data_IF_059753912182
#
_entry.id   IF_059753912182
#
_cell.length_a   1.000
_cell.length_b   1.000
_cell.length_c   1.000
_cell.angle_alpha   90.00
_cell.angle_beta   90.00
_cell.angle_gamma   90.00
#
_symmetry.space_group_name_H-M   'P 1'
#
loop_
_entity.id
_entity.type
_entity.pdbx_description
1 polymer ?
#
# COMPACT_ATOMS: atom_id res chain seq x y z
N UNK A 1 16.92 7.82 -18.73
CA UNK A 1 17.40 6.40 -18.34
C UNK A 1 19.00 6.19 -17.98
N UNK A 2 19.53 7.60 -16.98
CA UNK A 2 21.12 7.65 -16.56
C UNK A 2 21.71 6.67 -15.51
N UNK A 3 20.39 6.19 -14.57
CA UNK A 3 20.54 5.27 -13.56
C UNK A 3 21.15 3.93 -13.75
N UNK A 4 22.45 4.03 -12.98
CA UNK A 4 22.78 2.34 -13.19
C UNK A 4 21.87 1.51 -12.51
N UNK A 5 21.60 0.16 -12.99
CA UNK A 5 20.71 -0.93 -12.85
C UNK A 5 20.96 -1.29 -11.35
N UNK A 6 22.29 -0.88 -10.83
CA UNK A 6 22.73 -1.69 -9.35
C UNK A 6 22.00 -0.34 -8.61
N UNK A 7 22.66 0.44 -8.77
CA UNK A 7 21.54 1.64 -7.83
C UNK A 7 20.26 2.06 -8.12
N UNK A 8 19.54 1.57 -9.22
CA UNK A 8 18.55 1.87 -8.98
C UNK A 8 17.08 1.14 -7.57
N UNK A 9 17.64 -0.03 -7.34
CA UNK A 9 17.03 -0.62 -5.88
C UNK A 9 17.24 0.34 -5.01
N UNK A 10 17.87 1.22 -4.25
CA UNK A 10 18.41 1.93 -3.32
C UNK A 10 17.21 3.10 -3.49
N UNK A 11 16.75 3.75 -5.01
CA UNK A 11 15.70 4.56 -5.20
C UNK A 11 14.51 4.02 -4.85
N UNK A 12 13.71 3.10 -5.29
CA UNK A 12 12.88 2.77 -5.32
C UNK A 12 12.82 2.21 -3.65
N UNK A 13 13.59 1.92 -2.79
CA UNK A 13 13.46 1.50 -1.99
C UNK A 13 13.12 2.69 -1.11
N UNK A 14 13.96 3.98 -1.24
CA UNK A 14 13.46 4.93 -0.67
C UNK A 14 12.52 5.96 -1.15
N UNK A 15 11.82 5.59 -2.39
CA UNK A 15 10.40 6.36 -2.61
C UNK A 15 9.31 5.29 -2.29
N UNK A 16 9.80 4.00 -2.32
CA UNK A 16 8.51 3.15 -1.77
C UNK A 16 8.22 3.08 0.15
N UNK A 17 9.69 3.68 0.60
CA UNK A 17 9.29 3.84 2.05
C UNK A 17 8.98 5.41 2.38
N UNK A 18 9.02 6.47 1.45
CA UNK A 18 8.35 7.70 1.85
C UNK A 18 6.84 7.73 1.10
N UNK A 19 6.09 7.06 0.60
CA UNK A 19 5.10 6.41 0.40
C UNK A 19 4.44 5.06 1.43
N UNK A 20 4.64 5.12 2.66
CA UNK A 20 4.46 4.53 3.38
C UNK A 20 4.43 3.02 3.58
N UNK A 21 5.81 2.52 2.76
CA UNK A 21 6.20 1.18 2.29
C UNK A 21 5.07 0.31 1.21
N UNK A 22 5.24 1.37 0.18
CA UNK A 22 4.26 1.24 -0.94
C UNK A 22 4.19 -0.28 -1.78
N UNK A 23 3.00 -0.95 -1.82
CA UNK A 23 3.53 -1.83 -2.76
C UNK A 23 4.12 -1.77 -3.77
N UNK A 24 5.41 -2.76 -4.31
CA UNK A 24 6.15 -2.85 -5.39
C UNK A 24 5.87 -3.97 -6.52
N UNK A 25 5.83 -3.64 -7.45
CA UNK A 25 5.54 -4.57 -8.59
C UNK A 25 7.09 -4.42 -9.38
N UNK A 26 7.58 -5.19 -9.44
CA UNK A 26 8.56 -5.44 -10.21
C UNK A 26 8.40 -6.08 -12.05
N UNK A 27 8.45 -5.48 -12.77
CA UNK A 27 8.75 -5.97 -14.24
C UNK A 27 10.23 -6.75 -14.35
N UNK A 28 10.06 -8.02 -14.33
CA UNK A 28 11.03 -9.17 -14.55
C UNK A 28 12.06 -9.79 -16.12
N UNK A 29 11.35 -9.02 -16.73
CA UNK A 29 12.29 -9.40 -17.66
C UNK A 29 13.64 -8.64 -17.94
N UNK A 30 14.35 -9.53 -18.36
CA UNK A 30 15.97 -8.50 -18.81
C UNK A 30 16.76 -8.43 -16.82
N UNK A 31 16.49 -7.39 -17.34
CA UNK A 31 17.78 -6.23 -15.87
C UNK A 31 16.78 -6.36 -14.67
N UNK A 32 15.06 -6.20 -14.69
CA UNK A 32 14.37 -6.28 -13.91
C UNK A 32 14.35 -7.34 -12.69
N UNK A 33 14.27 -8.47 -12.84
CA UNK A 33 15.12 -9.34 -12.14
C UNK A 33 15.97 -9.62 -11.16
N UNK A 34 17.21 -9.12 -11.71
CA UNK A 34 18.46 -8.05 -10.33
C UNK A 34 18.00 -6.92 -9.98
N UNK A 35 17.06 -6.33 -10.49
CA UNK A 35 16.23 -5.19 -9.77
C UNK A 35 15.63 -5.34 -8.08
N UNK A 36 14.62 -6.56 -8.67
CA UNK A 36 13.52 -6.85 -7.79
C UNK A 36 14.04 -7.75 -7.01
N UNK A 37 15.78 -8.73 -7.14
CA UNK A 37 16.38 -9.51 -6.45
C UNK A 37 17.07 -9.01 -5.14
N UNK A 38 17.48 -7.61 -5.77
CA UNK A 38 18.54 -6.71 -4.74
C UNK A 38 17.16 -6.33 -3.89
N UNK A 39 16.25 -5.40 -4.19
CA UNK A 39 15.41 -5.14 -3.55
C UNK A 39 14.08 -6.09 -2.39
N UNK A 40 14.18 -7.30 -2.32
CA UNK A 40 14.14 -8.67 -1.98
C UNK A 40 15.34 -9.51 -0.93
N UNK A 41 15.72 -9.71 -1.53
CA UNK A 41 17.17 -9.96 -0.66
C UNK A 41 18.32 -9.01 0.10
N UNK A 42 19.17 -8.18 -0.56
CA UNK A 42 19.99 -7.13 -0.01
C UNK A 42 19.28 -6.03 1.22
N UNK A 43 18.32 -5.62 0.29
CA UNK A 43 17.21 -4.63 1.15
C UNK A 43 16.08 -4.72 1.62
N UNK A 44 15.90 -6.12 2.08
CA UNK A 44 14.46 -6.57 2.91
C UNK A 44 13.25 -5.95 2.84
N UNK A 45 13.09 -5.38 1.48
CA UNK A 45 11.47 -5.05 1.18
C UNK A 45 10.63 -5.26 1.56
N UNK A 46 10.07 -5.57 2.45
CA UNK A 46 8.14 -6.39 2.65
C UNK A 46 7.41 -5.87 1.85
N UNK A 47 7.13 -5.42 1.32
CA UNK A 47 5.66 -5.12 0.29
C UNK A 47 5.96 -5.20 -1.02
N UNK A 48 7.46 -6.39 -1.63
CA UNK A 48 7.71 -6.61 -2.58
C UNK A 48 6.56 -7.58 -3.06
N UNK A 49 5.98 -7.56 -4.61
CA UNK A 49 4.73 -8.22 -5.05
C UNK A 49 5.51 -9.49 -5.58
N UNK A 50 4.89 -10.76 -5.48
CA UNK A 50 5.62 -11.75 -5.86
C UNK A 50 4.55 -12.26 -6.77
N UNK A 51 4.61 -13.25 -8.28
CA UNK A 51 3.61 -13.58 -9.24
C UNK A 51 4.25 -14.84 -9.14
N UNK A 52 3.17 -16.15 -9.50
CA UNK A 52 3.53 -17.33 -9.65
C UNK A 52 2.53 -17.61 -11.03
N UNK A 53 3.05 -18.88 -11.42
CA UNK A 53 2.51 -19.34 -12.98
C UNK A 53 1.51 -20.60 -12.73
N UNK A 54 0.35 -20.00 -13.01
CA UNK A 54 -1.06 -21.05 -12.41
C UNK A 54 -1.35 -21.43 -13.66
N UNK A 55 -0.63 -22.49 -14.09
CA UNK A 55 -1.48 -23.49 -15.36
C UNK A 55 -1.85 -22.63 -16.87
N UNK A 56 -3.07 -22.75 -17.03
CA UNK A 56 -3.81 -22.10 -18.12
C UNK A 56 -4.26 -20.51 -17.33
N UNK A 57 -4.15 -20.21 -16.31
CA UNK A 57 -4.31 -19.21 -15.79
C UNK A 57 -3.04 -18.15 -16.18
N UNK A 58 -2.15 -18.62 -16.33
CA UNK A 58 -0.69 -17.84 -16.69
C UNK A 58 -0.18 -16.85 -14.99
N UNK A 59 0.35 -16.03 -15.55
CA UNK A 59 0.49 -15.68 -13.91
C UNK A 59 -0.08 -14.78 -13.01
N UNK A 60 -0.28 -14.99 -12.27
CA UNK A 60 -0.95 -14.30 -11.11
C UNK A 60 -0.09 -14.20 -9.96
N UNK A 61 -0.56 -12.94 -9.00
CA UNK A 61 -0.15 -12.25 -8.03
C UNK A 61 -0.53 -13.34 -6.76
N UNK A 62 0.07 -13.02 -5.59
CA UNK A 62 -0.16 -13.89 -4.38
C UNK A 62 1.32 -13.53 -3.73
N UNK A 63 0.83 -14.32 -2.21
CA UNK A 63 1.87 -13.75 -1.25
C UNK A 63 3.37 -14.64 -0.89
N UNK A 64 3.50 -15.11 -2.38
CA UNK A 64 5.03 -15.76 -2.44
C UNK A 64 4.68 -16.99 -1.87
N UNK A 65 4.13 -18.06 -1.41
CA UNK A 65 3.95 -18.89 -0.38
C UNK A 65 3.38 -20.32 -0.98
N UNK A 66 2.60 -20.07 -2.50
CA UNK A 66 2.16 -20.44 -2.97
C UNK A 66 2.44 -21.17 -4.02
N UNK A 67 3.33 -22.28 -4.04
CA UNK A 67 3.64 -23.26 -5.22
C UNK A 67 5.28 -22.48 -5.45
N UNK A 68 6.02 -23.97 -6.20
CA UNK A 68 7.26 -24.44 -6.69
C UNK A 68 8.04 -23.37 -7.73
N UNK A 69 7.02 -22.26 -7.82
CA UNK A 69 7.71 -21.00 -9.28
C UNK A 69 7.23 -19.99 -8.56
N UNK A 70 7.45 -19.25 -7.66
CA UNK A 70 7.21 -17.84 -7.43
C UNK A 70 8.58 -17.00 -7.89
N UNK A 71 8.04 -16.00 -8.97
CA UNK A 71 9.08 -14.69 -8.61
C UNK A 71 8.60 -13.49 -8.26
N UNK A 72 9.94 -12.94 -8.52
CA UNK A 72 9.31 -11.20 -7.72
C UNK A 72 9.42 -10.29 -8.90
N UNK A 73 8.12 -10.52 -8.92
CA UNK A 73 8.19 -9.52 -9.28
C UNK A 73 6.91 -10.60 -11.18
N UNK A 74 6.38 -9.45 -12.07
CA UNK A 74 5.46 -10.09 -13.14
C UNK A 74 6.47 -9.83 -14.31
N UNK A 75 6.58 -11.27 -15.47
CA UNK A 75 6.85 -11.56 -16.79
C UNK A 75 5.95 -11.02 -17.75
N UNK A 76 6.61 -9.68 -18.46
CA UNK A 76 5.39 -9.28 -19.46
C UNK A 76 5.78 -9.82 -20.63
N UNK A 77 5.06 -11.07 -20.61
CA UNK A 77 3.93 -11.36 -21.69
C UNK A 77 3.16 -11.25 -22.30
N UNK A 78 2.38 -11.79 -23.74
CA UNK A 78 2.34 -11.48 -24.50
C UNK A 78 0.47 -11.67 -23.85
N UNK A 79 0.39 -12.69 -23.07
CA UNK A 79 -1.12 -12.34 -22.38
C UNK A 79 -1.24 -11.56 -21.24
N UNK A 80 0.05 -11.24 -20.63
CA UNK A 80 -0.41 -9.98 -19.77
C UNK A 80 -0.44 -8.75 -19.94
N UNK A 81 0.42 -8.51 -21.23
CA UNK A 81 0.29 -7.01 -21.98
C UNK A 81 -0.82 -7.05 -22.66
N UNK A 82 -1.70 -7.95 -23.21
CA UNK A 82 -2.96 -7.91 -23.97
C UNK A 82 -4.01 -7.93 -22.71
N UNK A 83 -4.08 -8.46 -21.90
CA UNK A 83 -5.23 -7.94 -20.76
C UNK A 83 -4.89 -7.11 -19.94
N UNK A 84 -3.60 -6.50 -19.62
CA UNK A 84 -3.51 -5.36 -19.28
C UNK A 84 -3.93 -4.04 -19.83
N UNK A 85 -4.01 -4.20 -21.65
CA UNK A 85 -4.11 -3.10 -22.18
C UNK A 85 -5.66 -3.20 -22.48
N UNK A 86 -6.56 -4.55 -22.04
CA UNK A 86 -7.59 -4.14 -22.17
C UNK A 86 -8.49 -3.98 -21.34
N UNK A 87 -7.64 -3.85 -20.06
CA UNK A 87 -8.17 -3.05 -18.70
C UNK A 87 -7.78 -1.82 -18.56
N UNK A 88 -6.60 -1.82 -18.90
CA UNK A 88 -6.57 -0.25 -18.76
C UNK A 88 -7.37 0.80 -19.68
N UNK A 89 -7.53 0.22 -20.91
CA UNK A 89 -8.69 0.60 -21.90
C UNK A 89 -10.07 0.79 -20.93
N UNK A 90 -10.48 -0.04 -20.02
CA UNK A 90 -11.90 -0.36 -19.48
C UNK A 90 -11.46 0.98 -18.59
N UNK A 91 -10.80 0.81 -17.91
CA UNK A 91 -10.39 2.13 -16.74
C UNK A 91 -10.11 3.15 -16.96
N UNK A 92 -9.85 3.45 -18.48
CA UNK A 92 -10.05 4.62 -18.10
C UNK A 92 -11.93 5.17 -19.42
N UNK A 93 -12.29 4.01 -19.67
CA UNK A 93 -13.66 4.37 -20.80
C UNK A 93 -15.04 4.59 -19.02
N UNK A 94 -14.35 3.71 -17.97
CA UNK A 94 -15.01 4.02 -16.77
C UNK A 94 -14.95 5.17 -16.32
N UNK A 95 -13.73 6.32 -16.68
CA UNK A 95 -13.54 7.42 -15.83
C UNK A 95 -12.77 6.69 -14.41
N UNK A 96 -12.23 5.67 -14.49
CA UNK A 96 -11.37 4.45 -13.13
C UNK A 96 -10.22 5.10 -12.47
N UNK A 97 -9.75 5.76 -13.86
CA UNK A 97 -8.57 5.92 -13.47
C UNK A 97 -7.91 7.54 -13.78
N UNK A 98 -7.69 8.57 -13.21
CA UNK A 98 -7.25 9.81 -14.28
C UNK A 98 -5.72 9.73 -14.12
N UNK A 99 -5.38 10.35 -15.52
CA UNK A 99 -4.19 10.59 -15.48
C UNK A 99 -3.94 12.13 -15.98
N UNK A 100 -3.21 12.64 -15.09
CA UNK A 100 -2.49 14.53 -15.31
C UNK A 100 -1.51 14.46 -15.35
N UNK A 101 -0.21 13.61 -15.87
CA UNK A 101 1.03 13.45 -16.35
C UNK A 101 1.59 13.87 -17.75
N UNK A 102 1.89 14.90 -18.22
CA UNK A 102 2.03 14.56 -19.70
C UNK A 102 2.68 14.44 -20.72
N UNK A 103 3.29 13.16 -19.82
CA UNK A 103 4.44 12.80 -20.54
C UNK A 103 3.78 11.05 -20.75
N UNK A 104 3.13 10.50 -19.66
CA UNK A 104 2.68 9.33 -20.24
C UNK A 104 1.39 9.13 -20.45
N UNK A 105 0.73 10.85 -21.03
CA UNK A 105 -0.73 10.87 -21.90
C UNK A 105 0.32 10.91 -23.27
N UNK A 106 0.94 11.52 -23.11
CA UNK A 106 2.53 11.74 -25.13
C UNK A 106 2.16 10.39 -24.83
N UNK A 107 2.71 9.24 -24.32
CA UNK A 107 3.25 8.21 -25.10
C UNK A 107 2.19 7.22 -25.00
N UNK A 108 1.24 7.31 -24.54
CA UNK A 108 -0.09 6.48 -24.49
C UNK A 108 -0.96 7.07 -25.83
N UNK A 109 -0.87 8.40 -26.21
CA UNK A 109 -0.90 8.31 -27.62
C UNK A 109 0.01 7.85 -29.35
N UNK A 110 0.51 7.22 -28.44
CA UNK A 110 1.86 6.90 -30.18
C UNK A 110 1.81 5.27 -29.30
N UNK A 111 1.11 5.18 -28.17
CA UNK A 111 0.84 3.61 -27.81
C UNK A 111 -0.19 2.62 -28.95
N UNK A 112 -0.08 1.74 -29.81
CA UNK A 112 -0.56 1.21 -30.61
C UNK A 112 -0.50 -0.45 -30.48
N UNK A 113 -1.81 -1.07 -31.33
CA UNK A 113 -1.32 -2.14 -31.54
C UNK A 113 -0.90 -2.52 -32.82
N UNK A 114 0.06 -3.41 -32.89
CA UNK A 114 0.87 -3.71 -33.78
C UNK A 114 1.42 -4.87 -33.62
N UNK A 115 0.83 -5.74 -34.61
CA UNK A 115 -0.04 -7.34 -34.87
C UNK A 115 -0.27 -8.07 -34.02
N UNK A 116 0.25 -9.07 -33.05
CA UNK A 116 0.15 -9.59 -31.30
C UNK A 116 0.40 -8.76 -30.43
N UNK A 117 1.15 -7.87 -30.64
CA UNK A 117 1.61 -6.86 -29.42
C UNK A 117 1.29 -5.54 -29.34
N UNK A 118 1.17 -5.25 -28.01
CA UNK A 118 1.06 -3.32 -28.69
C UNK A 118 2.45 -3.06 -28.03
N UNK A 119 2.53 -1.50 -28.75
CA UNK A 119 4.00 -1.43 -28.68
C UNK A 119 3.53 0.37 -29.23
N UNK A 120 5.05 1.33 -28.58
CA UNK A 120 4.76 2.78 -29.32
C UNK A 120 5.36 2.56 -30.54
N UNK A 121 5.20 4.01 -31.97
CA UNK A 121 5.46 4.10 -32.94
C UNK A 121 6.99 4.32 -32.86
N UNK A 122 7.25 4.07 -34.11
CA UNK A 122 8.79 3.75 -34.29
C UNK A 122 9.32 5.18 -33.84
N UNK A 123 10.75 5.17 -32.89
CA UNK A 123 11.18 6.27 -32.61
C UNK A 123 10.54 6.99 -31.29
N UNK A 124 9.22 6.19 -30.68
CA UNK A 124 8.98 6.73 -29.25
C UNK A 124 9.01 5.55 -28.33
N UNK A 125 8.73 6.21 -27.02
CA UNK A 125 9.08 5.27 -26.06
C UNK A 125 8.05 4.72 -25.45
N UNK A 126 8.05 3.61 -24.80
CA UNK A 126 6.55 3.10 -23.90
C UNK A 126 6.69 2.94 -22.53
N UNK A 127 7.72 3.26 -21.91
CA UNK A 127 8.23 3.01 -20.98
C UNK A 127 6.90 3.17 -19.89
N UNK A 128 6.56 4.22 -19.60
CA UNK A 128 5.46 4.74 -18.89
C UNK A 128 4.26 4.18 -18.86
N UNK A 129 3.61 3.91 -20.16
CA UNK A 129 2.63 3.73 -20.88
C UNK A 129 2.61 1.83 -20.20
N UNK A 130 3.76 1.14 -20.84
CA UNK A 130 3.65 -0.16 -19.71
C UNK A 130 3.49 -0.26 -18.42
N UNK A 131 4.15 0.72 -17.46
CA UNK A 131 4.12 0.89 -16.04
C UNK A 131 2.01 0.86 -16.06
N UNK A 132 1.62 1.52 -16.73
CA UNK A 132 0.12 2.00 -16.64
C UNK A 132 -0.34 0.32 -16.56
N UNK A 133 -0.14 -0.14 -18.13
CA UNK A 133 -0.21 -1.07 -18.37
C UNK A 133 -0.42 -2.55 -16.91
N UNK A 134 0.63 -2.49 -16.78
CA UNK A 134 1.39 -3.50 -15.74
C UNK A 134 0.08 -3.15 -14.17
N UNK A 135 0.04 -1.88 -14.13
CA UNK A 135 -0.92 -1.35 -13.28
C UNK A 135 -2.28 -2.39 -13.26
N UNK A 136 -2.68 -1.69 -14.90
CA UNK A 136 -3.83 -2.16 -15.12
C UNK A 136 -4.37 -4.03 -14.93
N UNK A 137 -2.95 -4.38 -15.23
CA UNK A 137 -3.16 -5.60 -15.46
C UNK A 137 -3.39 -6.31 -13.19
N UNK A 138 -2.51 -5.66 -12.89
CA UNK A 138 -2.64 -5.40 -10.82
C UNK A 138 -3.36 -5.26 -10.67
N UNK A 139 -4.21 -5.01 -11.08
CA UNK A 139 -5.88 -4.47 -10.35
C UNK A 139 -6.92 -5.25 -10.58
N UNK A 140 -6.96 -6.36 -11.70
CA UNK A 140 -7.82 -6.94 -12.23
C UNK A 140 -7.53 -7.96 -11.47
N UNK A 141 -5.94 -8.38 -10.70
CA UNK A 141 -5.75 -9.87 -9.88
C UNK A 141 -7.00 -9.46 -8.69
N UNK A 142 -7.37 -10.94 -7.90
CA UNK A 142 -8.29 -11.09 -6.78
C UNK A 142 -7.60 -11.15 -5.85
N UNK A 143 -5.82 -11.40 -5.67
CA UNK A 143 -5.49 -11.01 -4.47
C UNK A 143 -4.82 -9.47 -4.55
N UNK A 144 -4.92 -8.61 -5.38
CA UNK A 144 -4.85 -7.47 -5.29
C UNK A 144 -5.90 -6.77 -4.71
N UNK A 145 -7.33 -6.86 -4.82
CA UNK A 145 -8.38 -6.84 -4.60
C UNK A 145 -8.88 -6.91 -2.82
N UNK A 146 -8.39 -8.16 -3.13
CA UNK A 146 -9.03 -8.72 -1.39
C UNK A 146 -7.47 -8.01 -0.68
N UNK A 147 -6.37 -7.63 -1.02
CA UNK A 147 -5.67 -6.96 -0.04
C UNK A 147 -5.95 -5.63 0.36
N UNK A 148 -6.61 -4.99 -0.58
CA UNK A 148 -6.98 -3.21 -0.45
C UNK A 148 -8.33 -3.14 0.00
N UNK A 149 -9.29 -4.28 -0.38
CA UNK A 149 -10.22 -4.27 1.09
C UNK A 149 -9.91 -4.57 2.20
N UNK A 150 -9.04 -5.32 2.25
CA UNK A 150 -8.28 -5.75 4.00
C UNK A 150 -8.25 -4.50 4.61
N UNK A 151 -7.24 -3.65 3.93
CA UNK A 151 -6.85 -2.83 4.44
C UNK A 151 -7.44 -1.60 4.36
N UNK A 152 -8.67 -1.27 3.75
CA UNK A 152 -9.94 -0.16 3.44
C UNK A 152 -10.78 -0.60 4.82
N UNK A 153 -11.01 -1.66 5.03
CA UNK A 153 -11.34 -2.14 6.44
C UNK A 153 -11.25 -2.07 7.41
N UNK A 154 -9.59 -2.31 7.67
CA UNK A 154 -8.67 -2.03 8.69
C UNK A 154 -8.96 -0.49 9.06
N UNK A 155 -8.60 0.27 8.32
CA UNK A 155 -8.46 1.91 8.10
C UNK A 155 -9.80 2.72 8.60
N UNK A 156 -11.22 2.06 8.41
CA UNK A 156 -12.54 2.22 8.66
C UNK A 156 -12.39 1.74 9.50
N UNK A 157 -12.25 0.78 10.08
CA UNK A 157 -12.17 0.27 11.80
C UNK A 157 -11.41 1.18 12.77
N UNK A 158 -9.83 1.98 12.63
CA UNK A 158 -9.14 2.26 13.10
C UNK A 158 -9.93 3.96 13.20
N UNK A 159 -10.42 3.80 12.13
CA UNK A 159 -11.09 5.42 12.12
C UNK A 159 -12.28 5.55 13.20
N UNK A 160 -13.08 4.24 13.11
CA UNK A 160 -14.52 4.27 14.09
C UNK A 160 -13.80 4.51 15.31
N UNK A 161 -12.89 3.40 15.79
CA UNK A 161 -12.34 3.03 16.57
C UNK A 161 -11.49 4.33 17.98
N UNK A 162 -11.29 4.97 16.70
CA UNK A 162 -10.75 6.53 17.11
C UNK A 162 -11.16 7.18 17.83
N UNK A 163 -12.35 7.24 16.82
CA UNK A 163 -13.51 8.11 17.15
C UNK A 163 -14.48 7.81 18.20
N UNK A 164 -14.83 6.62 18.87
CA UNK A 164 -15.37 5.88 19.51
C UNK A 164 -14.56 6.22 21.20
N UNK A 165 -12.93 6.60 21.09
CA UNK A 165 -12.07 6.58 22.00
C UNK A 165 -12.15 8.23 22.11
N UNK A 166 -12.45 8.92 21.26
CA UNK A 166 -12.26 10.29 21.43
C UNK A 166 -13.52 10.77 21.93
N UNK A 167 -15.13 10.00 21.47
CA UNK A 167 -16.37 10.19 22.10
C UNK A 167 -16.48 9.41 23.62
N UNK A 168 -15.46 9.00 23.92
CA UNK A 168 -14.89 8.15 25.42
C UNK A 168 -14.10 8.33 26.42
N UNK A 169 -13.44 9.82 25.80
CA UNK A 169 -12.90 10.73 25.93
C UNK A 169 -13.75 10.93 27.32
N UNK A 170 -12.80 10.72 28.66
CA UNK A 170 -13.92 10.79 30.03
C UNK A 170 -14.23 12.31 29.70
N UNK A 171 -15.68 12.09 30.39
CA UNK A 171 -16.47 13.14 31.17
C UNK A 171 -15.66 13.72 31.71
N UNK A 172 -15.09 14.96 31.15
CA UNK A 172 -14.17 15.63 32.21
C UNK A 172 -14.02 15.84 33.45
N UNK A 173 -13.04 14.90 34.39
CA UNK A 173 -12.96 15.99 35.73
C UNK A 173 -13.51 17.16 35.63
N UNK A 174 -14.90 17.33 35.81
CA UNK A 174 -15.42 19.08 36.68
C UNK A 174 -14.42 19.23 37.43
N UNK A 175 -13.45 20.06 36.92
CA UNK A 175 -12.45 20.51 37.99
C UNK A 175 -13.49 21.75 38.57
N UNK A 176 -13.97 21.55 39.55
CA UNK A 176 -14.54 22.83 40.14
C UNK A 176 -13.83 24.22 40.49
N UNK A 177 -12.69 24.08 40.01
CA UNK A 177 -11.46 25.27 40.05
C UNK A 177 -11.18 25.54 41.05
N UNK A 178 -11.56 24.54 42.25
CA UNK A 178 -10.62 24.27 43.64
C UNK A 178 -9.58 23.59 43.23
N UNK A 179 -8.49 23.37 43.70
CA UNK A 179 -6.86 22.85 43.57
C UNK A 179 -7.04 21.90 44.58
N UNK A 180 -7.84 20.72 44.72
CA UNK A 180 -8.41 19.86 45.36
C UNK A 180 -8.13 18.31 44.51
N UNK A 181 -6.61 17.56 44.56
CA UNK A 181 -6.74 16.31 44.06
C UNK A 181 -7.39 15.27 44.64
N UNK A 182 -8.52 15.44 44.92
CA UNK A 182 -9.62 14.34 45.28
C UNK A 182 -10.12 14.00 44.38
N UNK A 183 -10.87 13.04 44.71
CA UNK A 183 -12.19 11.84 43.63
C UNK A 183 -12.97 11.24 44.68
N UNK A 184 -14.07 11.24 43.88
CA UNK A 184 -15.06 10.32 44.82
C UNK A 184 -15.43 8.80 44.35
N UNK A 185 -15.19 7.76 44.50
CA UNK A 185 -15.64 6.33 44.33
C UNK A 185 -16.89 6.25 44.28
N UNK A 186 -17.12 5.23 43.57
CA UNK A 186 -18.46 4.79 43.49
C UNK A 186 -19.45 4.49 44.38
N UNK A 187 -18.69 4.46 45.86
CA UNK A 187 -19.30 4.46 47.09
C UNK A 187 -19.77 5.52 47.41
N UNK A 188 -19.14 6.60 46.55
CA UNK A 188 -19.52 7.54 46.98
C UNK A 188 -18.29 8.42 48.51
N UNK A 189 -17.09 7.32 48.48
CA UNK A 189 -15.92 8.11 49.57
C UNK A 189 -15.30 9.29 49.02
N UNK A 190 -14.64 9.98 49.21
CA UNK A 190 -13.72 10.74 48.89
C UNK A 190 -11.96 10.54 49.28
N UNK A 191 -11.64 10.63 48.37
CA UNK A 191 -9.93 10.14 48.28
C UNK A 191 -9.05 11.45 47.83
N UNK A 192 -7.94 11.82 48.45
CA UNK A 192 -7.13 12.23 48.08
C UNK A 192 -6.04 11.34 47.73
N UNK A 193 -4.96 12.45 46.67
CA UNK A 193 -4.36 11.83 46.01
C UNK A 193 -2.81 12.27 46.88
N UNK A 194 -1.72 12.16 47.51
CA UNK A 194 -0.41 12.14 48.15
C UNK A 194 0.05 12.42 46.86
N UNK A 195 1.44 13.29 47.74
CA UNK A 195 2.54 13.57 46.47
C UNK A 195 3.16 12.73 45.94
N UNK A 196 2.86 11.35 46.70
CA UNK A 196 3.70 9.85 45.98
C UNK A 196 2.56 8.92 45.09
N UNK A 197 1.61 9.51 44.74
CA UNK A 197 0.41 8.69 44.05
C UNK A 197 0.09 7.72 45.10
N UNK A 198 0.23 7.54 46.28
CA UNK A 198 -0.79 6.56 47.29
C UNK A 198 -1.80 7.09 47.51
N UNK A 199 -3.28 5.94 47.68
CA UNK A 199 -4.10 6.56 47.99
C UNK A 199 -4.57 6.36 49.96
N UNK A 200 -4.93 7.77 49.99
CA UNK A 200 -4.61 7.64 51.64
C UNK A 200 -6.57 8.41 52.02
N UNK A 201 -7.41 7.34 53.05
CA UNK A 201 -8.35 7.90 53.86
C UNK A 201 -7.96 8.98 54.82
N UNK A 202 -8.43 10.41 54.22
CA UNK A 202 -8.76 11.32 55.57
C UNK A 202 -9.28 10.95 56.96
N UNK A 203 -8.73 10.15 57.79
CA UNK A 203 -9.78 10.82 59.16
C UNK A 203 -9.92 11.82 59.78
N UNK A 204 -11.27 12.54 59.76
CA UNK A 204 -11.45 13.48 60.09
C UNK A 204 -11.19 13.27 61.62
N UNK A 205 -10.04 13.92 62.02
CA UNK A 205 -9.64 14.34 63.49
C UNK A 205 -10.73 15.35 64.22
N UNK A 206 -11.86 14.50 65.34
CA UNK A 206 -12.26 15.29 65.87
C UNK A 206 -11.87 15.50 67.44
#
# INVERSE_FOLDING_TARGET
NEIKPMLFPSIIDDIGKAYNKAFILCEVNDIGDQVASILNYDLEYDNLLMCSQRGRAGQVVGAGFSGKRSQLGVRTTQAVKKLGCSNLKTLLEDDKILIIDYDIISELTTFSQKHNSFEAEEGCNDDLAMCLVIFAWLVAQDYFKEMTDNDVRKRIYEEQKNQIEQDMAPFGFISDGLDDDSFIDKDGERWYADEYGDRSYMWDYY
#
